data_IF_811402066838
#
_entry.id   IF_811402066838
#
_cell.length_a   1.000
_cell.length_b   1.000
_cell.length_c   1.000
_cell.angle_alpha   90.00
_cell.angle_beta   90.00
_cell.angle_gamma   90.00
#
_symmetry.space_group_name_H-M   'P 1'
#
loop_
_entity.id
_entity.type
_entity.pdbx_description
1 polymer ?
#
# COMPACT_ATOMS: atom_id res chain seq x y z
N UNK A 1 -19.04 7.12 10.23
CA UNK A 1 -17.97 7.20 9.33
C UNK A 1 -17.37 6.07 9.83
N UNK A 2 -17.34 5.14 8.76
CA UNK A 2 -16.40 3.62 9.15
C UNK A 2 -15.53 3.84 8.53
N UNK A 3 -14.41 3.87 9.37
CA UNK A 3 -12.59 3.44 9.61
C UNK A 3 -13.10 2.29 9.49
N UNK A 4 -13.08 1.22 8.62
CA UNK A 4 -12.73 -0.05 8.34
C UNK A 4 -11.20 -0.38 7.98
N UNK A 5 -10.20 -0.90 8.67
CA UNK A 5 -8.88 -0.81 7.94
C UNK A 5 -8.58 -1.52 6.30
N UNK A 6 -8.17 -0.94 5.81
CA UNK A 6 -8.44 -2.03 4.47
C UNK A 6 -6.74 -2.96 4.31
N UNK A 7 -7.44 -4.21 4.26
CA UNK A 7 -6.88 -5.00 4.39
C UNK A 7 -6.19 -6.02 2.73
N UNK A 8 -5.01 -5.84 2.30
CA UNK A 8 -4.60 -6.15 0.95
C UNK A 8 -3.53 -7.54 0.89
N UNK A 9 -3.56 -8.30 0.01
CA UNK A 9 -3.20 -9.56 0.07
C UNK A 9 -1.99 -9.77 -1.26
N UNK A 10 -0.64 -10.01 -1.08
CA UNK A 10 0.00 -9.67 -2.51
C UNK A 10 1.16 -11.12 -1.92
N UNK A 11 0.83 -11.62 -3.68
CA UNK A 11 1.53 -12.48 -3.84
C UNK A 11 3.03 -12.31 -3.87
N UNK A 12 4.04 -13.34 -3.33
CA UNK A 12 5.91 -13.14 -3.28
C UNK A 12 6.47 -13.25 -4.16
N UNK A 13 7.18 -12.43 -4.29
CA UNK A 13 7.95 -12.14 -6.35
C UNK A 13 6.82 -11.00 -6.94
N UNK A 14 5.75 -10.61 -6.91
CA UNK A 14 5.22 -9.66 -7.07
C UNK A 14 5.23 -7.99 -7.04
N UNK A 15 4.91 -7.20 -7.72
CA UNK A 15 5.30 -6.09 -7.82
C UNK A 15 3.53 -4.97 -6.47
N UNK A 16 4.07 -4.84 -5.33
CA UNK A 16 2.85 -4.55 -4.81
C UNK A 16 3.20 -3.08 -5.03
N UNK A 17 2.03 -1.77 -5.62
CA UNK A 17 2.04 -0.91 -5.43
C UNK A 17 0.85 0.43 -4.61
N UNK A 18 1.34 0.86 -3.59
CA UNK A 18 0.26 2.18 -3.03
C UNK A 18 0.31 3.04 -3.47
N UNK A 19 -1.23 3.73 -4.11
CA UNK A 19 -1.42 4.54 -4.93
C UNK A 19 -1.31 5.60 -4.09
N UNK A 20 -0.31 6.41 -3.37
CA UNK A 20 -0.05 7.51 -2.68
C UNK A 20 -0.93 8.60 -3.01
N UNK A 21 -2.08 8.51 -3.99
CA UNK A 21 -2.29 10.28 -4.44
C UNK A 21 -3.46 11.35 -3.60
N UNK A 22 -3.61 11.00 -2.32
CA UNK A 22 -3.59 12.20 -1.21
C UNK A 22 -2.72 13.23 -1.59
N UNK A 23 -3.38 14.52 -2.00
CA UNK A 23 -2.59 15.47 -2.42
C UNK A 23 -1.93 15.97 -1.19
N UNK A 24 -2.51 15.92 0.88
CA UNK A 24 -1.76 15.57 1.73
C UNK A 24 -0.77 14.92 2.44
N UNK A 25 -0.47 13.95 1.47
CA UNK A 25 0.29 12.82 1.74
C UNK A 25 1.81 13.11 1.92
N UNK A 26 2.50 12.59 2.84
CA UNK A 26 3.68 13.60 2.73
C UNK A 26 4.86 12.25 2.80
N UNK A 27 4.32 11.17 3.71
CA UNK A 27 5.53 9.84 4.09
C UNK A 27 4.22 8.61 4.01
N UNK A 28 5.34 7.93 3.92
CA UNK A 28 4.48 6.52 4.31
C UNK A 28 5.58 5.79 5.70
N UNK A 29 4.75 5.07 6.33
CA UNK A 29 5.84 4.28 7.09
C UNK A 29 5.09 2.66 7.31
N UNK A 30 6.06 2.09 7.39
CA UNK A 30 5.60 0.47 7.98
C UNK A 30 5.79 -0.17 8.99
N UNK A 31 5.50 -1.13 10.03
CA UNK A 31 5.93 -1.73 10.97
C UNK A 31 6.48 -3.18 10.21
N UNK A 32 6.49 -3.07 9.28
CA UNK A 32 6.85 -4.84 8.86
C UNK A 32 8.06 -5.38 9.10
N UNK A 33 9.56 -4.47 9.53
CA UNK A 33 10.25 -4.55 10.51
C UNK A 33 10.38 -5.08 12.41
N UNK A 34 9.11 -4.58 12.82
CA UNK A 34 8.77 -4.68 14.32
C UNK A 34 8.44 -3.19 14.64
N UNK A 35 9.46 -2.24 14.07
CA UNK A 35 9.23 -0.67 14.07
C UNK A 35 8.51 0.26 12.95
N UNK A 36 8.23 1.17 13.03
CA UNK A 36 7.75 2.09 12.37
C UNK A 36 9.03 2.37 11.77
N UNK A 37 9.23 2.38 10.40
CA UNK A 37 10.70 2.71 9.03
C UNK A 37 9.66 3.48 7.68
N UNK A 38 10.30 4.50 8.23
CA UNK A 38 9.95 5.10 6.49
C UNK A 38 10.47 4.13 5.63
N UNK A 39 9.32 3.98 4.75
CA UNK A 39 9.55 3.84 3.09
C UNK A 39 9.53 4.50 1.86
N UNK A 40 8.34 5.59 1.64
CA UNK A 40 8.22 6.33 1.02
C UNK A 40 8.16 7.88 1.94
N UNK A 41 8.66 8.91 0.63
CA UNK A 41 8.62 10.21 1.18
C UNK A 41 8.11 11.20 -0.32
N UNK A 42 7.29 12.17 -0.21
CA UNK A 42 6.94 12.50 -1.00
C UNK A 42 8.37 13.19 -2.13
N UNK A 43 8.45 13.10 -3.02
CA UNK A 43 9.35 13.75 -4.26
C UNK A 43 10.87 13.23 -3.57
N UNK A 44 10.83 12.03 -2.89
CA UNK A 44 12.46 11.21 -2.90
C UNK A 44 13.04 11.01 -3.74
N UNK A 45 12.72 10.38 -4.52
CA UNK A 45 12.50 9.68 -6.01
C UNK A 45 12.81 8.01 -5.40
N UNK A 46 13.97 7.40 -6.29
CA UNK A 46 14.37 6.38 -5.98
C UNK A 46 15.15 5.91 -4.44
N UNK A 47 14.41 5.25 -3.38
CA UNK A 47 15.00 4.71 -2.10
C UNK A 47 15.67 3.79 -2.17
N UNK A 48 15.58 2.62 -2.52
CA UNK A 48 16.88 1.51 -3.17
C UNK A 48 16.19 0.98 -4.56
N UNK A 49 16.89 -0.23 -5.16
CA UNK A 49 16.20 -0.87 -6.38
C UNK A 49 15.02 -1.23 -6.29
N UNK A 50 14.52 -1.77 -4.89
CA UNK A 50 13.69 -2.37 -5.04
C UNK A 50 12.28 -1.24 -4.59
N UNK A 51 12.50 -0.15 -3.75
CA UNK A 51 11.72 0.65 -3.57
C UNK A 51 11.96 2.21 -4.38
N UNK A 52 10.43 3.14 -4.79
CA UNK A 52 10.49 4.09 -5.38
C UNK A 52 9.57 4.68 -5.21
N UNK A 53 9.89 6.09 -5.62
CA UNK A 53 8.64 7.21 -5.74
C UNK A 53 8.61 8.01 -7.06
N UNK A 54 8.91 7.45 -8.02
CA UNK A 54 9.49 7.99 -9.12
C UNK A 54 7.68 8.84 -9.43
N UNK A 55 6.72 7.94 -9.43
CA UNK A 55 5.63 8.72 -9.87
C UNK A 55 4.60 8.74 -8.59
N UNK A 56 4.78 9.75 -7.61
CA UNK A 56 4.05 9.76 -6.70
C UNK A 56 4.08 8.80 -6.11
N UNK A 57 3.71 7.63 -5.85
CA UNK A 57 3.11 6.28 -5.22
C UNK A 57 3.92 5.64 -4.98
N UNK A 58 3.76 4.86 -3.28
CA UNK A 58 5.16 3.67 -3.19
C UNK A 58 5.41 2.52 -3.98
N UNK A 59 6.31 2.61 -4.45
CA UNK A 59 6.39 0.80 -5.59
C UNK A 59 7.33 -0.01 -4.58
N UNK A 60 6.96 -1.16 -4.41
CA UNK A 60 7.54 -2.43 -4.17
C UNK A 60 8.00 -3.23 -5.14
N UNK A 61 8.95 -3.33 -6.00
CA UNK A 61 9.25 -4.10 -7.10
C UNK A 61 9.18 -5.78 -7.11
N UNK A 62 9.46 -5.93 -5.98
CA UNK A 62 9.94 -7.68 -5.74
C UNK A 62 9.25 -8.01 -4.26
N UNK A 63 7.57 -7.67 -3.88
CA UNK A 63 7.09 -8.19 -2.48
C UNK A 63 7.53 -9.32 -2.11
N UNK A 64 7.93 -9.74 -1.02
CA UNK A 64 8.55 -10.61 0.06
C UNK A 64 7.07 -10.63 1.34
N UNK A 65 7.90 -11.61 1.89
CA UNK A 65 6.79 -11.77 3.84
C UNK A 65 7.67 -11.20 4.73
N UNK A 66 8.79 -10.13 4.35
CA UNK A 66 9.04 -9.06 5.14
C UNK A 66 8.87 -7.68 4.74
N UNK A 67 8.06 -7.82 3.51
CA UNK A 67 7.08 -6.50 3.55
C UNK A 67 5.70 -6.75 4.35
N UNK A 68 5.16 -7.59 4.24
CA UNK A 68 4.01 -8.07 4.86
C UNK A 68 4.00 -7.11 6.31
N UNK A 69 3.07 -6.33 6.64
CA UNK A 69 3.05 -5.26 8.14
C UNK A 69 1.64 -4.18 7.50
N UNK A 70 1.64 -3.36 8.59
CA UNK A 70 0.73 -2.10 8.40
C UNK A 70 1.52 -1.61 8.21
N UNK A 71 0.84 -0.53 7.07
CA UNK A 71 1.81 0.56 6.86
C UNK A 71 0.82 1.79 6.85
N UNK A 72 1.22 3.00 7.32
CA UNK A 72 0.55 4.08 7.72
C UNK A 72 0.78 5.28 6.61
N UNK A 73 -0.21 6.26 6.08
CA UNK A 73 -0.13 7.35 5.22
C UNK A 73 -0.12 8.42 6.40
N UNK A 74 0.97 8.88 6.08
CA UNK A 74 0.84 10.54 6.96
C UNK A 74 0.97 11.85 6.32
N UNK A 75 0.43 13.13 6.52
CA UNK A 75 0.96 14.38 6.21
C UNK A 75 2.18 15.04 6.58
N UNK A 76 2.30 15.76 6.18
CA UNK A 76 3.67 16.59 6.83
C UNK A 76 3.81 17.02 8.20
N UNK A 77 2.67 16.72 8.87
CA UNK A 77 2.26 17.28 10.32
C UNK A 77 2.71 15.87 10.91
N UNK A 78 2.93 15.06 10.48
CA UNK A 78 2.50 13.16 11.05
C UNK A 78 0.91 12.71 11.18
N UNK A 79 -0.01 13.73 10.94
CA UNK A 79 -1.63 13.19 11.11
C UNK A 79 -1.84 12.01 10.08
N UNK A 80 -2.17 11.23 10.93
CA UNK A 80 -3.05 9.89 10.34
C UNK A 80 -3.94 10.21 9.03
N UNK A 81 -3.77 9.48 8.15
CA UNK A 81 -4.33 9.82 6.52
C UNK A 81 -5.15 8.29 6.32
N UNK A 82 -4.51 7.30 6.15
CA UNK A 82 -4.87 5.96 6.01
C UNK A 82 -3.80 5.03 6.42
N UNK A 83 -4.54 3.79 6.95
CA UNK A 83 -3.78 2.82 7.58
C UNK A 83 -4.04 1.82 6.31
N UNK A 84 -3.24 1.16 5.66
CA UNK A 84 -3.39 -0.53 5.18
C UNK A 84 -2.44 -1.35 5.90
N UNK A 85 -3.40 -2.55 5.97
CA UNK A 85 -2.67 -3.48 6.36
C UNK A 85 -2.09 -4.74 5.18
N UNK A 86 -0.92 -5.05 4.75
CA UNK A 86 -0.71 -5.89 3.86
C UNK A 86 -0.31 -7.01 4.10
N UNK A 87 -0.63 -8.10 3.68
CA UNK A 87 -0.54 -9.58 3.72
C UNK A 87 0.22 -10.17 2.87
N UNK A 88 0.83 -11.87 3.18
CA UNK A 88 1.59 -12.41 1.57
C UNK A 88 0.74 -13.69 1.57
N UNK A 89 0.13 -13.94 0.30
CA UNK A 89 0.37 -15.10 -0.14
C UNK A 89 0.82 -16.35 -0.41
N UNK A 90 0.59 -17.24 0.66
CA UNK A 90 1.68 -18.36 0.04
C UNK A 90 0.74 -19.18 -1.09
N UNK A 91 1.67 -19.13 -2.37
CA UNK A 91 1.08 -19.65 -3.48
C UNK A 91 -0.08 -20.46 -3.49
N UNK A 92 -1.21 -19.32 -4.22
CA UNK A 92 -2.66 -20.18 -4.47
C UNK A 92 -2.49 -19.93 -6.30
N UNK A 93 -2.56 -21.08 -6.64
CA UNK A 93 -2.59 -20.83 -8.54
C UNK A 93 -3.48 -20.05 -9.28
N UNK A 94 -4.03 -19.03 -8.86
CA UNK A 94 -4.67 -18.04 -9.42
C UNK A 94 -4.62 -16.56 -8.80
N UNK A 95 -4.47 -15.25 -9.38
CA UNK A 95 -4.50 -13.72 -9.10
C UNK A 95 -4.01 -13.23 -10.12
N UNK A 96 -4.62 -12.22 -10.44
CA UNK A 96 -4.37 -10.79 -11.46
C UNK A 96 -3.47 -9.82 -10.71
N UNK A 97 -2.46 -9.43 -11.14
CA UNK A 97 -1.72 -8.31 -10.58
C UNK A 97 -2.85 -7.29 -9.81
N UNK A 98 -2.65 -7.11 -8.63
CA UNK A 98 -3.74 -5.85 -8.05
C UNK A 98 -2.94 -4.78 -7.97
N UNK A 99 -3.25 -3.67 -8.66
CA UNK A 99 -3.11 -2.28 -8.29
C UNK A 99 -4.17 -1.68 -7.25
N UNK A 100 -3.97 -1.50 -6.31
CA UNK A 100 -4.56 -0.87 -5.05
C UNK A 100 -4.59 1.12 -5.39
N UNK A 101 -5.67 1.39 -6.23
CA UNK A 101 -5.64 2.44 -6.41
C UNK A 101 -6.43 3.16 -5.00
N UNK A 102 -5.51 3.83 -3.95
CA UNK A 102 -6.17 4.37 -2.78
C UNK A 102 -6.52 5.81 -3.41
N UNK A 103 -7.03 5.81 -4.93
CA UNK A 103 -8.27 7.17 -5.13
C UNK A 103 -9.33 7.18 -5.59
N UNK A 104 -9.88 5.19 -5.40
CA UNK A 104 -11.11 5.57 -5.86
C UNK A 104 -11.56 4.22 -5.08
N UNK A 105 -12.33 4.22 -3.28
CA UNK A 105 -12.85 3.36 -3.03
C UNK A 105 -14.40 4.23 -3.19
N UNK A 106 -14.90 4.84 -3.61
CA UNK A 106 -16.35 4.47 -3.92
C UNK A 106 -16.57 3.77 -5.53
N UNK A 107 -17.23 2.63 -5.11
CA UNK A 107 -17.35 1.84 -6.25
C UNK A 107 -15.70 0.79 -6.70
N UNK A 108 -16.16 -0.63 -5.55
CA UNK A 108 -15.93 -1.60 -6.33
C UNK A 108 -16.29 -2.28 -4.91
N UNK A 109 -17.92 -2.92 -4.74
CA UNK A 109 -18.00 -3.20 -4.01
C UNK A 109 -18.79 -4.75 -4.81
N UNK A 110 -17.73 -5.39 -4.92
CA UNK A 110 -18.55 -6.78 -5.65
C UNK A 110 -19.74 -8.15 -5.09
N UNK A 111 -20.29 -7.26 -4.08
CA UNK A 111 -21.44 -7.83 -3.29
C UNK A 111 -22.88 -7.36 -3.32
N UNK A 112 -23.36 -6.32 -4.50
CA UNK A 112 -24.75 -6.64 -4.56
C UNK A 112 -25.40 -6.57 -6.35
N UNK A 113 -25.48 -7.53 -6.30
CA UNK A 113 -26.06 -8.16 -7.64
C UNK A 113 -27.61 -8.06 -7.06
N UNK A 114 -28.11 -7.40 -8.09
CA UNK A 114 -29.47 -7.38 -7.88
C UNK A 114 -30.43 -7.42 -9.15
N UNK A 115 -31.14 -8.97 -8.95
CA UNK A 115 -31.85 -9.52 -9.82
C UNK A 115 -32.78 -9.37 -8.48
#
# INVERSE_FOLDING_TARGET
>A
MCLWPYEISVKTGEQLKLDVLLSRADKVETNSSGEWTEVWKRGHGVWSERLSDTDGNLTIKNFTSNDTGTYRVLDSEGELLITVTVTGERRSVDARNIIYKVHRLIMFSPEVQYI
#
